data_IF_246969696859
#
_entry.id   IF_246969696859
#
_cell.length_a   1.000
_cell.length_b   1.000
_cell.length_c   1.000
_cell.angle_alpha   90.00
_cell.angle_beta   90.00
_cell.angle_gamma   90.00
#
_symmetry.space_group_name_H-M   'P 1'
#
loop_
_entity.id
_entity.type
_entity.pdbx_description
1 polymer ?
#
# COMPACT_ATOMS: atom_id res chain seq x y z
N UNK A 1 -26.54 11.31 4.57
CA UNK A 1 -25.41 10.63 3.97
C UNK A 1 -26.10 10.36 2.42
N UNK A 2 -25.71 10.60 0.73
CA UNK A 2 -26.17 10.09 -0.34
C UNK A 2 -25.92 8.52 -0.42
N UNK A 3 -26.01 7.95 -0.57
CA UNK A 3 -26.07 6.45 -1.38
C UNK A 3 -24.80 5.69 -1.26
N UNK A 4 -24.20 5.22 -0.82
CA UNK A 4 -22.63 4.82 -0.40
C UNK A 4 -22.33 4.15 -2.09
N UNK A 5 -21.02 3.98 -2.66
CA UNK A 5 -20.51 3.64 -3.66
C UNK A 5 -20.48 2.40 -3.99
N UNK A 6 -20.76 1.56 -4.22
CA UNK A 6 -20.87 0.40 -4.65
C UNK A 6 -19.38 -0.31 -5.08
N UNK A 7 -18.48 -1.14 -4.47
CA UNK A 7 -17.62 -1.85 -4.44
C UNK A 7 -17.34 -3.35 -4.67
N UNK A 8 -16.14 -3.31 -5.44
CA UNK A 8 -16.03 -4.90 -5.83
C UNK A 8 -14.55 -5.78 -5.33
N UNK A 9 -14.13 -6.52 -4.94
CA UNK A 9 -12.77 -7.30 -4.36
C UNK A 9 -12.40 -8.39 -5.04
N UNK A 10 -11.46 -8.45 -6.04
CA UNK A 10 -11.24 -9.54 -6.59
C UNK A 10 -9.66 -9.86 -5.62
N UNK A 11 -9.80 -11.35 -5.86
CA UNK A 11 -9.27 -12.04 -5.03
C UNK A 11 -10.15 -11.88 -3.43
N UNK A 12 -10.90 -11.65 -3.17
CA UNK A 12 -11.70 -11.95 -1.58
C UNK A 12 -11.68 -12.63 -0.90
N UNK A 13 -11.06 -14.05 -1.12
CA UNK A 13 -11.11 -15.14 -0.11
C UNK A 13 -9.69 -15.14 0.14
N UNK A 14 -8.86 -14.17 -0.29
CA UNK A 14 -6.96 -13.98 0.56
C UNK A 14 -6.77 -13.44 1.40
N UNK A 15 -5.98 -13.44 1.82
CA UNK A 15 -5.71 -12.74 3.24
C UNK A 15 -5.76 -11.26 3.20
N UNK A 16 -5.50 -10.53 2.13
CA UNK A 16 -5.68 -9.04 1.34
C UNK A 16 -7.05 -8.95 1.18
N UNK A 17 -7.32 -10.22 0.60
CA UNK A 17 -9.23 -9.67 0.13
C UNK A 17 -10.14 -9.81 1.54
N UNK A 18 -9.68 -10.28 2.82
CA UNK A 18 -10.04 -10.14 3.62
C UNK A 18 -10.38 -9.44 4.76
N UNK A 19 -8.64 -8.61 4.49
CA UNK A 19 -8.70 -7.13 5.15
C UNK A 19 -9.25 -6.04 4.04
N UNK A 20 -9.16 -6.19 3.00
CA UNK A 20 -10.59 -5.17 2.25
C UNK A 20 -12.16 -5.72 2.99
N UNK A 21 -12.18 -6.68 2.74
CA UNK A 21 -13.68 -6.59 4.27
C UNK A 21 -13.06 -6.48 5.48
N UNK A 22 -12.38 -6.18 5.89
CA UNK A 22 -12.64 -5.81 7.37
C UNK A 22 -12.84 -4.29 7.23
N UNK A 23 -11.86 -3.38 6.68
CA UNK A 23 -11.36 -2.52 6.53
C UNK A 23 -12.49 -1.43 6.05
N UNK A 24 -13.28 -2.19 4.99
CA UNK A 24 -14.34 -1.61 4.27
C UNK A 24 -15.81 -1.66 5.56
N UNK A 25 -15.38 -2.20 5.95
CA UNK A 25 -17.17 -2.31 7.31
C UNK A 25 -17.07 -1.13 8.02
N UNK A 26 -18.16 -0.77 7.72
CA UNK A 26 -19.20 0.56 8.00
C UNK A 26 -17.90 1.73 7.46
N UNK A 27 -17.71 1.63 6.24
CA UNK A 27 -17.07 2.69 5.53
C UNK A 27 -18.00 3.99 5.28
N UNK A 28 -17.53 5.32 5.09
CA UNK A 28 -19.08 6.16 4.92
C UNK A 28 -18.79 6.46 3.28
N UNK A 29 -18.04 6.11 2.63
CA UNK A 29 -18.15 6.21 1.21
C UNK A 29 -18.75 4.87 0.65
N UNK A 30 -17.80 3.78 0.82
CA UNK A 30 -17.69 2.02 -0.10
C UNK A 30 -19.03 1.49 1.00
N UNK A 31 -19.33 0.43 -0.12
CA UNK A 31 -19.86 -1.15 0.41
C UNK A 31 -19.78 -1.54 -0.68
N UNK A 32 -19.07 -3.11 0.01
CA UNK A 32 -19.02 -3.87 -0.71
C UNK A 32 -20.39 -5.11 -1.66
N UNK A 33 -20.80 -4.76 -2.83
CA UNK A 33 -21.57 -5.61 -3.35
C UNK A 33 -21.26 -7.02 -4.01
N UNK A 34 -19.61 -7.02 -4.47
CA UNK A 34 -19.45 -8.12 -5.59
C UNK A 34 -18.48 -8.84 -4.72
N UNK A 35 -17.88 -9.89 -5.01
CA UNK A 35 -16.89 -10.45 -4.34
C UNK A 35 -16.36 -11.78 -5.34
N UNK A 36 -15.10 -11.58 -6.27
CA UNK A 36 -14.82 -11.98 -7.04
C UNK A 36 -13.53 -12.85 -6.64
N UNK A 37 -13.67 -14.23 -6.62
CA UNK A 37 -12.59 -15.46 -6.59
C UNK A 37 -12.65 -15.86 -7.81
N UNK A 38 -11.47 -17.01 -7.11
CA UNK A 38 -10.95 -18.26 -7.96
C UNK A 38 -12.29 -19.37 -8.15
N UNK A 39 -12.40 -20.29 -9.72
CA UNK A 39 -13.66 -21.30 -10.03
C UNK A 39 -13.70 -22.15 -8.67
N UNK A 40 -12.94 -22.14 -7.67
CA UNK A 40 -13.31 -23.51 -6.70
C UNK A 40 -14.28 -22.88 -5.55
N UNK A 41 -14.30 -21.83 -5.22
CA UNK A 41 -14.89 -20.57 -4.53
C UNK A 41 -16.21 -19.80 -5.25
N UNK A 42 -16.07 -19.74 -6.84
CA UNK A 42 -17.26 -18.71 -7.25
C UNK A 42 -18.69 -20.31 -7.30
N UNK A 43 -19.56 -19.14 -7.31
CA UNK A 43 -20.95 -19.67 -7.38
C UNK A 43 -21.73 -20.09 -5.48
N UNK A 44 -20.85 -19.88 -4.40
CA UNK A 44 -20.82 -20.15 -3.00
C UNK A 44 -20.74 -19.05 -2.56
N UNK A 45 -21.89 -18.87 -1.30
CA UNK A 45 -21.63 -17.90 -0.59
C UNK A 45 -20.12 -17.48 0.10
N UNK A 46 -19.80 -15.89 0.46
CA UNK A 46 -18.69 -15.59 0.70
C UNK A 46 -18.33 -16.38 2.24
N UNK A 47 -19.08 -16.83 3.13
CA UNK A 47 -19.03 -17.50 4.07
C UNK A 47 -18.85 -18.79 4.14
N UNK A 48 -18.88 -19.77 2.87
CA UNK A 48 -18.86 -20.79 2.80
C UNK A 48 -17.52 -20.53 1.83
N UNK A 49 -17.24 -20.18 0.64
CA UNK A 49 -16.01 -20.05 0.51
C UNK A 49 -14.77 -19.19 0.99
N UNK A 50 -14.71 -18.84 2.52
CA UNK A 50 -13.87 -18.65 2.99
C UNK A 50 -13.58 -19.17 4.47
N UNK A 51 -12.44 -19.45 4.25
CA UNK A 51 -11.92 -19.79 5.87
C UNK A 51 -11.47 -18.29 6.49
N UNK A 52 -12.28 -17.59 7.49
CA UNK A 52 -11.65 -16.42 8.22
C UNK A 52 -10.62 -16.28 8.54
N UNK A 53 -9.36 -15.34 8.29
CA UNK A 53 -8.15 -15.49 9.19
C UNK A 53 -7.75 -14.28 10.04
N UNK A 54 -8.64 -13.42 9.84
CA UNK A 54 -8.42 -12.25 10.92
C UNK A 54 -8.78 -12.31 11.61
N UNK A 55 -8.39 -11.65 13.41
CA UNK A 55 -8.81 -11.20 14.32
C UNK A 55 -10.05 -10.96 13.99
N UNK A 56 -11.30 -11.37 15.09
CA UNK A 56 -12.59 -11.14 15.15
C UNK A 56 -13.56 -11.88 14.00
N UNK A 57 -14.82 -11.67 13.95
CA UNK A 57 -15.50 -12.61 13.31
C UNK A 57 -15.67 -11.95 12.10
N UNK A 58 -16.25 -12.83 10.85
CA UNK A 58 -16.34 -12.22 9.52
C UNK A 58 -17.83 -11.49 9.43
N UNK A 59 -17.82 -10.39 8.67
CA UNK A 59 -18.83 -9.40 8.93
C UNK A 59 -20.06 -9.84 8.74
N UNK A 60 -21.08 -9.78 9.05
CA UNK A 60 -22.10 -10.13 8.67
C UNK A 60 -23.12 -9.87 7.39
N UNK A 61 -22.44 -8.88 6.97
CA UNK A 61 -23.06 -8.12 5.80
C UNK A 61 -22.26 -8.88 4.44
N UNK A 62 -21.36 -9.08 4.53
CA UNK A 62 -20.41 -10.00 3.33
C UNK A 62 -20.86 -11.69 3.29
N UNK A 63 -21.74 -12.17 4.44
CA UNK A 63 -21.30 -13.95 4.38
C UNK A 63 -22.51 -14.43 3.61
N UNK A 64 -23.30 -13.68 3.20
CA UNK A 64 -24.45 -14.10 1.99
C UNK A 64 -24.16 -13.67 0.14
N UNK A 65 -22.92 -12.84 0.49
CA UNK A 65 -22.91 -12.04 -0.96
C UNK A 65 -22.20 -13.76 -1.83
N UNK A 66 -22.69 -13.83 -2.56
CA UNK A 66 -22.21 -14.91 -3.71
C UNK A 66 -21.05 -14.48 -4.29
N UNK A 67 -19.82 -15.33 -4.17
CA UNK A 67 -18.55 -15.46 -4.69
C UNK A 67 -18.66 -15.34 -6.57
N UNK A 68 -18.46 -14.72 -6.73
CA UNK A 68 -18.55 -14.97 -8.89
C UNK A 68 -16.84 -14.97 -9.40
N UNK A 69 -16.88 -15.26 -10.57
CA UNK A 69 -15.79 -15.67 -11.26
C UNK A 69 -15.28 -14.20 -11.53
N UNK A 70 -13.74 -14.43 -11.51
CA UNK A 70 -12.89 -13.00 -11.88
C UNK A 70 -12.88 -12.70 -12.92
N UNK A 71 -14.30 -11.98 -13.80
CA UNK A 71 -14.82 -11.39 -14.79
C UNK A 71 -15.52 -10.81 -15.10
N UNK A 72 -15.19 -9.55 -15.77
CA UNK A 72 -16.35 -8.38 -15.83
C UNK A 72 -17.19 -8.80 -16.36
N UNK A 73 -18.57 -7.99 -15.86
CA UNK A 73 -20.10 -7.98 -16.41
C UNK A 73 -20.76 -7.24 -15.17
N UNK A 74 -21.51 -8.37 -14.22
CA UNK A 74 -22.11 -7.45 -12.82
C UNK A 74 -21.43 -6.62 -11.69
N UNK A 75 -20.05 -6.98 -12.47
CA UNK A 75 -18.81 -5.99 -11.06
C UNK A 75 -18.91 -4.54 -10.82
N UNK A 76 -18.92 -4.06 -10.03
CA UNK A 76 -18.96 -2.45 -9.83
C UNK A 76 -18.05 -2.07 -10.64
N UNK A 77 -18.72 -0.42 -10.69
CA UNK A 77 -17.34 -0.11 -11.25
C UNK A 77 -16.07 0.44 -10.65
N UNK A 78 -15.86 0.31 -9.47
CA UNK A 78 -14.29 0.41 -8.78
C UNK A 78 -14.66 -0.92 -8.02
N UNK A 79 -13.06 -1.71 -8.43
CA UNK A 79 -12.92 -2.79 -7.76
C UNK A 79 -11.37 -2.85 -7.50
N UNK A 80 -11.40 -3.42 -6.25
CA UNK A 80 -10.06 -3.23 -5.70
C UNK A 80 -9.48 -4.53 -5.73
N UNK A 81 -8.27 -5.11 -6.49
CA UNK A 81 -7.54 -6.42 -6.92
C UNK A 81 -6.42 -6.69 -6.10
N UNK A 82 -6.73 -8.02 -5.20
CA UNK A 82 -5.47 -8.56 -4.70
C UNK A 82 -5.09 -9.92 -5.13
N UNK A 83 -5.22 -10.17 -6.31
CA UNK A 83 -4.98 -10.92 -7.36
C UNK A 83 -3.46 -11.67 -7.20
N UNK A 84 -3.62 -13.03 -7.45
CA UNK A 84 -1.91 -13.22 -7.71
C UNK A 84 -1.17 -12.98 -8.65
N UNK A 85 -0.01 -12.37 -8.77
CA UNK A 85 0.28 -11.79 -9.74
C UNK A 85 0.32 -12.90 -10.93
N UNK A 86 0.59 -14.20 -11.07
CA UNK A 86 0.33 -15.11 -11.72
C UNK A 86 -1.05 -14.78 -12.99
N UNK A 87 -2.10 -14.22 -12.25
CA UNK A 87 -3.60 -14.01 -13.22
C UNK A 87 -3.57 -13.01 -13.28
N UNK A 88 -2.93 -11.86 -12.70
CA UNK A 88 -3.53 -10.50 -12.07
C UNK A 88 -3.47 -9.54 -13.49
N UNK A 89 -2.43 -9.53 -14.15
CA UNK A 89 -2.78 -8.88 -15.63
C UNK A 89 -3.99 -8.97 -16.44
N UNK A 90 -3.31 -9.98 -16.67
CA UNK A 90 -5.14 -10.50 -17.51
C UNK A 90 -6.21 -10.14 -17.44
N UNK A 91 -6.60 -10.44 -16.26
CA UNK A 91 -7.98 -10.25 -15.15
C UNK A 91 -8.19 -8.66 -14.97
N UNK A 92 -7.09 -7.90 -14.69
CA UNK A 92 -6.90 -6.68 -13.93
C UNK A 92 -6.85 -5.29 -15.83
N UNK A 93 -6.32 -5.72 -16.61
CA UNK A 93 -6.55 -5.35 -18.03
C UNK A 93 -8.36 -5.43 -18.30
N UNK A 94 -8.58 -7.27 -18.53
CA UNK A 94 -10.25 -7.14 -18.81
C UNK A 94 -11.03 -6.45 -18.01
N UNK A 95 -10.69 -5.85 -16.85
CA UNK A 95 -11.99 -5.23 -16.47
C UNK A 95 -11.45 -3.79 -16.86
N UNK A 96 -10.56 -3.14 -16.90
CA UNK A 96 -10.38 -1.89 -17.08
C UNK A 96 -10.41 -1.79 -18.46
N UNK A 97 -10.47 -2.53 -19.66
CA UNK A 97 -10.92 -2.48 -20.75
C UNK A 97 -12.35 -2.11 -20.72
N UNK A 98 -13.25 -3.18 -19.88
CA UNK A 98 -14.54 -3.08 -20.02
C UNK A 98 -15.62 -1.95 -19.10
N UNK A 99 -14.27 -0.80 -18.33
CA UNK A 99 -14.70 0.06 -18.27
C UNK A 99 -14.97 0.39 -16.70
N UNK A 100 -14.17 -0.73 -15.64
CA UNK A 100 -13.74 -0.90 -14.51
C UNK A 100 -12.40 -0.02 -14.02
N UNK A 101 -12.84 0.83 -12.94
CA UNK A 101 -11.62 1.60 -12.23
C UNK A 101 -11.17 0.44 -11.14
N UNK A 102 -9.30 -0.20 -11.30
CA UNK A 102 -9.09 -0.83 -10.83
C UNK A 102 -7.75 -0.28 -9.70
N UNK A 103 -8.14 -0.26 -8.30
CA UNK A 103 -6.70 -0.01 -7.29
C UNK A 103 -6.35 -1.88 -7.58
N UNK A 104 -5.23 -1.92 -7.57
CA UNK A 104 -4.13 -3.16 -7.66
C UNK A 104 -3.30 -3.29 -6.65
N UNK A 105 -3.25 -4.09 -5.46
CA UNK A 105 -2.07 -4.54 -4.85
C UNK A 105 -1.30 -5.48 -5.44
N UNK A 106 -1.55 -6.21 -6.27
CA UNK A 106 -0.35 -6.79 -7.45
C UNK A 106 1.01 -6.08 -8.03
N UNK A 107 1.61 -6.51 -7.84
CA UNK A 107 2.82 -6.41 -8.51
C UNK A 107 3.20 -5.82 -10.07
N UNK A 108 2.40 -6.27 -10.57
CA UNK A 108 1.99 -6.40 -12.34
C UNK A 108 2.31 -4.94 -12.75
N UNK A 109 1.44 -4.17 -12.63
CA UNK A 109 1.51 -2.70 -13.34
C UNK A 109 2.37 -1.61 -12.38
N UNK A 110 3.12 -2.04 -11.51
CA UNK A 110 3.75 -1.03 -10.90
C UNK A 110 4.77 0.14 -11.59
N UNK A 111 5.30 -0.71 -12.57
CA UNK A 111 6.49 -0.38 -13.00
C UNK A 111 5.72 0.30 -14.78
N UNK A 112 4.61 -0.03 -14.71
CA UNK A 112 4.05 0.74 -16.00
C UNK A 112 4.60 2.27 -16.70
N UNK A 113 4.87 2.89 -17.61
CA UNK A 113 5.00 4.34 -17.35
C UNK A 113 3.99 5.08 -17.62
N UNK A 114 2.71 3.97 -17.91
CA UNK A 114 1.08 5.21 -17.92
C UNK A 114 0.55 4.96 -16.59
N UNK A 115 0.59 3.91 -15.52
CA UNK A 115 0.11 3.45 -14.53
C UNK A 115 1.01 4.32 -13.24
N UNK A 116 0.00 5.41 -12.48
CA UNK A 116 -0.01 5.23 -10.92
C UNK A 116 0.59 4.23 -10.68
N UNK A 117 2.10 3.98 -9.54
CA UNK A 117 2.22 3.79 -8.46
C UNK A 117 2.02 4.87 -7.19
N UNK A 118 0.53 4.82 -6.45
CA UNK A 118 0.37 5.66 -5.56
C UNK A 118 0.54 5.34 -4.23
N UNK A 119 0.72 6.37 -3.43
CA UNK A 119 0.69 6.94 -1.59
C UNK A 119 -0.04 8.43 -2.15
N UNK A 120 -0.98 8.31 -2.00
CA UNK A 120 -2.04 9.61 -1.63
C UNK A 120 -0.98 10.55 -0.90
N UNK A 121 -0.61 10.49 0.18
CA UNK A 121 0.17 11.48 1.01
C UNK A 121 1.46 11.77 0.30
N UNK A 122 2.05 11.54 -0.55
CA UNK A 122 3.33 11.73 -1.84
C UNK A 122 2.81 11.94 -2.97
N UNK A 123 2.15 11.46 -3.61
CA UNK A 123 2.03 11.54 -4.91
C UNK A 123 0.74 11.78 -6.00
N UNK A 124 -0.03 12.07 -5.06
CA UNK A 124 -1.50 12.78 -5.45
C UNK A 124 -1.68 13.05 -6.86
N UNK A 125 -0.37 14.09 -6.98
CA UNK A 125 -0.48 14.63 -8.92
C UNK A 125 -0.22 13.57 -9.88
N UNK A 126 0.33 12.45 -9.55
CA UNK A 126 0.66 11.18 -10.51
C UNK A 126 -0.48 10.37 -10.92
N UNK A 127 -2.05 10.49 -10.26
CA UNK A 127 -3.43 10.62 -11.00
C UNK A 127 -3.59 11.31 -12.81
N UNK A 128 -2.75 12.34 -12.76
CA UNK A 128 -2.92 13.22 -13.84
C UNK A 128 -2.65 12.58 -15.33
N UNK A 129 -1.95 11.50 -14.85
CA UNK A 129 -1.32 10.25 -15.76
C UNK A 129 -2.45 9.37 -16.28
N UNK A 130 -3.52 9.06 -15.67
CA UNK A 130 -4.77 8.45 -15.68
C UNK A 130 -5.42 8.56 -17.32
N UNK A 131 -5.43 10.06 -18.00
CA UNK A 131 -6.39 10.22 -19.21
C UNK A 131 -5.33 9.65 -20.30
N UNK A 132 -3.38 9.87 -19.89
CA UNK A 132 -2.82 9.15 -20.69
C UNK A 132 -2.90 7.54 -21.18
N UNK A 133 -3.27 6.84 -19.79
CA UNK A 133 -3.22 5.46 -20.13
C UNK A 133 -4.69 5.45 -20.55
N UNK A 134 -5.36 5.77 -20.33
CA UNK A 134 -6.95 5.60 -21.32
C UNK A 134 -6.68 5.68 -22.74
N UNK A 135 -5.92 6.79 -23.13
CA UNK A 135 -6.05 7.02 -24.44
C UNK A 135 -4.70 5.97 -25.13
N UNK A 136 -3.69 5.44 -24.36
CA UNK A 136 -2.64 4.50 -24.70
C UNK A 136 -3.15 3.22 -25.38
N UNK A 137 -4.04 2.66 -24.60
CA UNK A 137 -4.47 1.52 -24.15
C UNK A 137 -6.01 1.63 -24.49
N UNK A 138 -6.37 2.65 -25.00
CA UNK A 138 -8.13 2.26 -25.69
C UNK A 138 -8.47 2.08 -24.54
N UNK A 139 -8.83 1.92 -23.06
CA UNK A 139 -9.39 1.44 -22.38
C UNK A 139 -10.47 2.57 -21.81
N UNK A 140 -11.39 2.35 -21.10
CA UNK A 140 -12.45 2.80 -20.83
C UNK A 140 -12.19 2.86 -19.82
N UNK A 141 -12.16 1.62 -18.95
CA UNK A 141 -11.63 1.98 -17.26
C UNK A 141 -10.48 2.74 -17.10
N UNK A 142 -9.70 1.63 -15.77
CA UNK A 142 -8.21 2.55 -15.68
C UNK A 142 -7.53 1.31 -14.08
N UNK A 143 -6.67 1.36 -14.60
CA UNK A 143 -5.54 1.22 -13.14
C UNK A 143 -4.77 1.50 -12.60
N UNK A 144 -4.92 1.95 -11.20
CA UNK A 144 -3.92 2.47 -9.99
C UNK A 144 -3.29 1.25 -9.49
N UNK A 145 -2.01 1.70 -9.09
CA UNK A 145 -1.38 0.66 -8.17
C UNK A 145 -0.92 0.86 -6.90
N UNK A 146 -1.46 0.17 -5.55
CA UNK A 146 -0.29 -0.32 -4.93
C UNK A 146 1.02 -0.20 -4.43
N UNK A 147 1.84 0.08 -3.93
CA UNK A 147 3.51 -0.15 -4.05
C UNK A 147 3.49 -1.58 -2.64
N UNK A 148 4.33 -1.74 -3.17
CA UNK A 148 5.16 -3.24 -2.35
C UNK A 148 5.04 -2.78 -0.85
N UNK A 149 4.70 -3.31 0.22
CA UNK A 149 4.26 -3.12 1.71
C UNK A 149 5.52 -2.51 2.66
N UNK A 150 7.09 -2.73 1.93
CA UNK A 150 8.05 -2.31 2.75
C UNK A 150 8.21 -0.90 2.42
N UNK A 151 7.83 -0.80 0.76
CA UNK A 151 8.18 0.21 0.37
C UNK A 151 7.46 1.48 0.40
N UNK A 152 6.18 1.53 0.81
CA UNK A 152 5.44 1.45 1.49
C UNK A 152 5.94 2.52 2.89
N UNK A 153 6.54 1.87 3.84
CA UNK A 153 6.87 2.53 4.57
C UNK A 153 7.79 3.12 4.49
N UNK A 154 9.13 2.48 3.39
CA UNK A 154 10.01 3.43 3.63
C UNK A 154 9.98 5.26 3.04
N UNK A 155 9.11 4.51 1.92
CA UNK A 155 8.70 5.92 1.10
C UNK A 155 8.24 6.96 1.94
N UNK A 156 7.17 6.68 2.70
CA UNK A 156 6.41 7.47 3.77
C UNK A 156 7.37 7.70 4.69
N UNK A 157 8.56 7.41 5.63
CA UNK A 157 9.06 7.79 5.77
C UNK A 157 10.22 8.76 5.53
N UNK A 158 10.40 8.41 4.44
CA UNK A 158 11.58 9.84 3.22
C UNK A 158 10.52 10.92 2.99
N UNK A 159 8.82 10.98 2.85
CA UNK A 159 8.47 11.98 2.48
C UNK A 159 8.40 13.49 2.67
N UNK A 160 8.46 13.53 4.22
CA UNK A 160 8.92 14.80 4.65
C UNK A 160 10.07 15.11 4.30
N UNK A 161 11.22 14.30 4.27
CA UNK A 161 12.49 14.65 3.98
C UNK A 161 13.18 14.89 2.30
N UNK A 162 12.29 14.90 1.90
CA UNK A 162 12.01 15.33 -0.07
C UNK A 162 12.49 16.53 0.01
N UNK A 163 12.13 17.37 1.05
CA UNK A 163 12.36 18.88 0.43
C UNK A 163 13.51 19.70 0.84
N UNK A 164 14.56 18.49 1.54
CA UNK A 164 16.26 18.44 2.19
C UNK A 164 16.69 17.69 0.82
N UNK A 165 16.67 17.33 -0.37
CA UNK A 165 17.24 16.58 -1.22
C UNK A 165 17.45 15.47 -1.25
N UNK A 166 17.09 14.19 -0.93
CA UNK A 166 17.35 12.61 -0.77
C UNK A 166 18.15 12.61 -2.00
N UNK A 167 19.57 11.91 -1.58
CA UNK A 167 20.48 11.45 -2.80
C UNK A 167 20.39 10.17 -2.63
N UNK A 168 20.81 9.52 -1.40
CA UNK A 168 21.28 8.41 -1.05
C UNK A 168 20.04 7.35 0.40
N UNK A 169 20.03 6.09 -0.19
CA UNK A 169 19.19 5.79 1.12
C UNK A 169 19.48 4.57 0.94
N UNK A 170 20.55 3.79 1.90
CA UNK A 170 20.19 2.55 2.48
C UNK A 170 18.83 2.11 3.34
N UNK A 171 18.57 0.69 3.02
CA UNK A 171 17.56 0.41 3.89
C UNK A 171 18.07 -1.24 3.99
N UNK A 172 17.58 -1.86 5.33
CA UNK A 172 17.34 -2.78 5.71
C UNK A 172 16.03 -3.30 6.28
N UNK A 173 15.03 -4.23 5.69
CA UNK A 173 14.17 -4.97 6.24
C UNK A 173 14.12 -5.92 7.47
N UNK A 174 13.14 -5.53 8.09
CA UNK A 174 12.99 -6.50 9.13
C UNK A 174 11.34 -6.86 8.99
N UNK A 175 10.87 -7.63 7.91
CA UNK A 175 9.65 -7.81 7.31
C UNK A 175 8.74 -8.93 8.05
N UNK A 176 7.59 -8.82 8.33
CA UNK A 176 6.83 -9.66 9.05
C UNK A 176 6.25 -10.72 8.16
N UNK A 177 5.85 -12.14 9.01
CA UNK A 177 5.85 -13.13 8.27
C UNK A 177 4.42 -13.47 7.33
N UNK A 178 3.55 -12.34 8.16
CA UNK A 178 1.90 -11.89 7.47
C UNK A 178 2.27 -11.46 5.93
N UNK A 179 3.39 -10.83 5.32
CA UNK A 179 3.68 -9.97 4.35
C UNK A 179 4.07 -11.37 2.80
N UNK A 180 4.45 -12.67 3.72
CA UNK A 180 4.12 -13.55 2.51
C UNK A 180 2.69 -14.78 2.28
N UNK A 181 1.46 -13.87 2.71
CA UNK A 181 0.18 -14.42 2.28
C UNK A 181 0.06 -15.48 3.32
N UNK A 182 -1.05 -16.17 3.33
CA UNK A 182 -1.64 -17.59 4.10
C UNK A 182 -0.98 -18.76 3.25
N UNK A 183 -0.30 -19.43 4.13
CA UNK A 183 -0.27 -20.06 4.97
C UNK A 183 1.38 -18.90 5.95
N UNK A 184 1.61 -18.61 5.41
CA UNK A 184 3.00 -17.53 5.39
C UNK A 184 4.19 -18.44 5.19
N UNK A 185 5.36 -18.07 6.04
CA UNK A 185 6.45 -18.96 6.01
C UNK A 185 6.35 -20.07 7.24
N UNK A 186 7.19 -21.06 6.78
CA UNK A 186 7.03 -22.86 7.40
C UNK A 186 7.74 -22.41 8.44
N UNK A 187 6.99 -22.73 9.89
CA UNK A 187 7.27 -22.61 11.14
C UNK A 187 8.47 -22.69 11.79
N UNK A 188 8.93 -24.25 10.85
CA UNK A 188 10.84 -24.50 10.94
C UNK A 188 11.36 -23.56 10.31
N UNK A 189 11.36 -23.18 9.52
CA UNK A 189 12.12 -21.95 8.53
C UNK A 189 12.42 -20.41 9.59
N UNK A 190 10.98 -20.22 10.00
CA UNK A 190 11.18 -19.00 10.26
C UNK A 190 11.26 -18.56 12.18
N UNK A 191 11.29 -19.85 13.03
CA UNK A 191 11.06 -19.64 14.47
C UNK A 191 12.71 -19.73 14.73
N UNK A 192 13.14 -18.74 15.83
CA UNK A 192 14.36 -18.41 16.36
C UNK A 192 15.40 -18.38 14.87
N UNK A 193 14.89 -18.02 14.07
CA UNK A 193 15.69 -17.61 12.26
C UNK A 193 15.54 -16.57 12.06
N UNK A 194 16.45 -15.73 11.12
CA UNK A 194 16.11 -14.51 10.16
C UNK A 194 16.47 -15.25 8.80
N UNK A 195 15.92 -15.09 7.41
CA UNK A 195 16.04 -15.46 6.46
C UNK A 195 16.11 -14.42 5.74
N UNK A 196 17.32 -14.04 5.06
CA UNK A 196 18.35 -13.05 4.68
C UNK A 196 17.70 -12.82 3.18
N UNK A 197 16.93 -13.22 2.95
CA UNK A 197 16.08 -13.10 1.46
C UNK A 197 14.70 -13.48 1.02
N UNK A 198 13.89 -12.17 0.30
CA UNK A 198 12.47 -12.22 -0.15
C UNK A 198 12.65 -11.89 -1.67
N UNK A 199 11.94 -13.26 -2.22
CA UNK A 199 11.82 -12.62 -3.54
C UNK A 199 11.76 -11.35 -4.67
N UNK A 200 13.01 -10.29 -5.37
CA UNK A 200 12.33 -9.70 -6.01
C UNK A 200 11.92 -8.46 -5.24
N UNK A 201 12.26 -8.67 -3.22
CA UNK A 201 11.92 -7.14 -2.86
C UNK A 201 12.75 -6.25 -3.20
N UNK A 202 14.25 -6.54 -2.89
CA UNK A 202 15.23 -5.41 -2.91
C UNK A 202 15.06 -4.55 -4.41
N UNK A 203 14.95 -4.95 -5.54
CA UNK A 203 14.31 -4.14 -6.44
C UNK A 203 13.22 -3.58 -6.73
N UNK A 204 12.37 -4.39 -6.30
CA UNK A 204 10.84 -3.72 -6.11
C UNK A 204 11.38 -2.64 -4.97
N UNK A 205 11.32 -2.40 -4.12
CA UNK A 205 12.03 -1.23 -3.17
C UNK A 205 13.11 -0.24 -3.63
N UNK A 206 13.62 -0.70 -4.38
CA UNK A 206 14.88 0.65 -5.04
C UNK A 206 14.01 1.15 -6.12
N UNK A 207 13.69 0.42 -6.58
CA UNK A 207 13.27 1.14 -8.12
C UNK A 207 11.75 1.91 -8.01
N UNK A 208 10.20 0.89 -6.77
CA UNK A 208 9.15 2.25 -6.49
C UNK A 208 9.58 3.05 -5.50
N UNK A 209 10.56 2.89 -4.61
CA UNK A 209 10.86 4.03 -3.77
C UNK A 209 10.94 5.27 -4.95
N UNK A 210 11.89 5.30 -5.92
CA UNK A 210 12.43 6.46 -7.08
C UNK A 210 11.00 6.70 -7.72
N UNK A 211 10.44 5.62 -8.02
CA UNK A 211 8.90 6.31 -8.76
C UNK A 211 7.73 7.34 -7.94
N UNK A 212 7.94 6.78 -6.79
CA UNK A 212 7.09 7.45 -5.76
C UNK A 212 7.49 8.95 -5.13
N UNK A 213 8.50 8.51 -4.86
CA UNK A 213 8.76 9.76 -5.14
C UNK A 213 9.72 11.10 -5.85
N UNK A 214 9.28 10.55 -7.20
CA UNK A 214 9.26 11.26 -8.22
C UNK A 214 8.38 12.54 -8.58
N UNK A 215 8.42 12.75 -9.99
CA UNK A 215 7.60 13.82 -10.10
C UNK A 215 6.93 13.83 -11.60
N UNK A 216 5.66 14.26 -11.50
CA UNK A 216 4.29 14.33 -12.99
C UNK A 216 5.15 15.34 -14.38
N UNK A 217 5.57 15.37 -15.07
CA UNK A 217 6.00 15.95 -15.86
C UNK A 217 5.13 16.38 -16.98
N UNK A 218 4.26 15.68 -16.89
CA UNK A 218 2.75 16.17 -18.09
C UNK A 218 2.29 15.33 -18.75
N UNK A 219 3.14 14.24 -19.25
CA UNK A 219 3.11 12.90 -20.10
C UNK A 219 4.00 11.91 -19.40
N UNK A 220 4.36 11.99 -18.42
CA UNK A 220 5.33 10.74 -17.75
C UNK A 220 5.52 11.24 -16.07
N UNK A 221 5.99 10.06 -15.64
CA UNK A 221 6.33 10.40 -13.94
C UNK A 221 8.10 10.10 -14.34
N UNK A 222 8.85 11.11 -14.11
CA UNK A 222 10.67 11.51 -13.23
C UNK A 222 10.38 10.40 -12.37
N UNK A 223 11.26 9.41 -12.54
CA UNK A 223 11.82 8.69 -11.15
C UNK A 223 12.29 10.14 -10.24
N UNK A 224 12.45 9.90 -9.07
CA UNK A 224 14.04 10.27 -8.41
C UNK A 224 15.00 10.17 -8.49
N UNK A 225 16.13 10.90 -8.80
CA UNK A 225 17.22 10.47 -9.00
C UNK A 225 18.16 9.84 -7.64
N UNK A 226 17.48 9.79 -7.00
CA UNK A 226 18.52 9.36 -5.63
C UNK A 226 18.91 7.79 -6.08
N UNK A 227 20.04 7.52 -5.44
CA UNK A 227 20.51 6.36 -5.38
C UNK A 227 20.07 5.40 -4.07
N UNK A 228 19.41 3.94 -4.36
CA UNK A 228 18.79 3.13 -3.39
C UNK A 228 19.08 1.94 -3.30
N UNK A 229 19.63 1.39 -2.03
CA UNK A 229 19.79 -0.12 -1.85
C UNK A 229 19.40 -0.60 -0.73
N UNK A 230 18.86 -1.76 -0.76
CA UNK A 230 18.00 -2.18 0.18
C UNK A 230 18.40 -3.65 0.56
N UNK A 231 18.70 -4.29 1.92
CA UNK A 231 18.47 -5.18 2.08
C UNK A 231 17.52 -5.73 2.68
N UNK A 232 16.63 -7.20 2.06
CA UNK A 232 15.32 -7.56 2.66
C UNK A 232 15.22 -8.52 3.54
N UNK A 233 15.00 -8.59 4.68
CA UNK A 233 15.04 -9.97 5.44
C UNK A 233 13.54 -10.49 5.98
N UNK A 234 13.24 -11.54 6.34
CA UNK A 234 12.01 -11.82 6.96
C UNK A 234 12.70 -12.38 8.81
N UNK A 235 11.52 -12.03 8.87
CA UNK A 235 11.44 -12.18 10.64
C UNK A 235 10.14 -12.73 11.57
N UNK A 236 10.86 -13.47 12.57
CA UNK A 236 9.56 -14.39 13.29
C UNK A 236 8.50 -12.76 13.97
N UNK A 237 8.30 -11.85 13.55
CA UNK A 237 6.93 -11.23 13.58
C UNK A 237 5.32 -11.32 12.73
N UNK A 238 4.69 -11.12 13.56
CA UNK A 238 3.49 -12.00 12.54
C UNK A 238 2.88 -10.56 11.90
N UNK A 239 2.69 -9.15 12.20
CA UNK A 239 2.28 -8.02 11.59
C UNK A 239 3.25 -6.88 11.91
N UNK A 240 3.86 -6.04 10.93
CA UNK A 240 4.58 -4.69 10.76
C UNK A 240 5.58 -5.54 10.26
N UNK A 241 6.18 -4.13 9.00
CA UNK A 241 6.89 -4.27 8.34
C UNK A 241 8.28 -2.80 9.62
N UNK A 242 9.17 -3.26 9.59
CA UNK A 242 10.57 -2.30 9.82
C UNK A 242 11.42 -2.30 9.50
N UNK A 243 11.99 -0.87 8.57
CA UNK A 243 13.12 -0.43 7.96
C UNK A 243 13.89 0.23 8.80
N UNK A 244 15.20 -0.59 9.42
CA UNK A 244 16.52 0.68 9.63
C UNK A 244 16.88 1.19 8.06
N UNK A 245 17.01 2.16 8.18
CA UNK A 245 17.06 3.46 7.30
C UNK A 245 18.19 4.49 7.67
N UNK A 246 18.99 4.17 6.76
CA UNK A 246 20.28 5.97 6.47
C UNK A 246 20.35 6.56 5.01
N UNK A 247 20.21 7.42 5.38
CA UNK A 247 19.78 8.96 4.00
C UNK A 247 20.73 9.76 3.99
N UNK A 248 21.47 10.17 2.89
CA UNK A 248 22.27 11.51 2.62
C UNK A 248 21.18 12.32 1.88
N UNK A 249 21.28 13.78 2.27
CA UNK A 249 20.59 14.55 1.27
C UNK A 249 21.46 15.99 1.12
N UNK A 250 20.63 16.20 -0.37
CA UNK A 250 21.70 17.62 -0.39
C UNK A 250 21.81 18.90 0.82
N UNK A 251 20.71 19.07 1.55
CA UNK A 251 20.86 19.72 2.40
C UNK A 251 20.68 19.39 4.09
N UNK A 252 22.27 19.62 4.30
CA UNK A 252 22.25 19.51 5.53
C UNK A 252 21.54 20.27 6.32
N UNK A 253 20.83 19.94 7.75
CA UNK A 253 19.99 20.65 8.59
C UNK A 253 20.10 19.73 10.32
N UNK A 254 19.78 20.24 11.11
CA UNK A 254 19.76 19.64 12.23
C UNK A 254 18.80 18.70 12.48
N UNK A 255 19.15 17.56 13.50
CA UNK A 255 17.98 16.73 13.61
C UNK A 255 16.70 17.02 14.32
N UNK A 256 16.79 17.87 14.72
CA UNK A 256 15.50 18.87 15.22
C UNK A 256 14.46 19.64 13.95
N UNK A 257 15.39 20.01 13.26
CA UNK A 257 14.45 20.61 12.21
C UNK A 257 14.06 19.26 11.39
N UNK A 258 14.78 18.58 11.08
CA UNK A 258 14.10 17.00 10.18
C UNK A 258 12.89 16.56 11.02
N UNK A 259 12.95 16.10 12.95
CA UNK A 259 12.08 15.75 13.37
C UNK A 259 10.75 16.66 13.15
N UNK A 260 10.43 18.24 13.53
CA UNK A 260 9.83 18.98 12.95
C UNK A 260 8.91 18.90 11.64
N UNK A 261 9.90 18.47 10.67
CA UNK A 261 9.44 18.40 9.69
C UNK A 261 8.49 17.01 9.65
N UNK A 262 8.91 15.86 10.00
CA UNK A 262 8.04 15.15 10.13
C UNK A 262 7.04 14.97 11.14
N UNK A 263 7.03 15.69 11.98
CA UNK A 263 5.83 16.09 12.74
C UNK A 263 4.49 17.10 12.27
N UNK A 264 4.92 17.86 11.48
CA UNK A 264 4.31 19.04 10.56
C UNK A 264 4.03 18.09 8.95
N UNK A 265 4.32 17.09 8.52
CA UNK A 265 3.81 16.35 7.32
C UNK A 265 2.14 16.29 7.54
N UNK A 266 2.24 17.10 5.86
CA UNK A 266 0.71 16.72 5.87
C UNK A 266 0.53 16.68 4.66
N UNK A 267 -0.44 16.19 3.70
CA UNK A 267 -0.96 16.87 2.38
C UNK A 267 -2.41 16.80 2.10
N UNK A 268 -2.72 16.21 0.96
CA UNK A 268 -3.61 16.00 0.05
C UNK A 268 -5.08 15.41 1.53
N UNK A 269 -4.82 13.79 1.49
CA UNK A 269 -5.59 13.01 2.23
C UNK A 269 -6.22 13.73 3.37
N UNK A 270 -4.96 14.59 4.32
CA UNK A 270 -5.36 15.00 5.54
C UNK A 270 -6.04 16.42 5.29
N UNK A 271 -5.43 17.60 4.11
CA UNK A 271 -6.35 18.64 4.21
C UNK A 271 -7.63 18.34 3.65
N UNK A 272 -7.93 17.50 2.84
CA UNK A 272 -9.06 16.92 2.33
C UNK A 272 -10.15 15.98 3.25
N UNK A 273 -9.41 15.74 4.44
CA UNK A 273 -10.12 14.81 5.67
C UNK A 273 -10.62 13.35 5.01
N UNK A 274 -9.97 12.57 4.37
CA UNK A 274 -10.16 11.50 3.58
C UNK A 274 -10.70 10.10 4.36
N UNK A 275 -11.52 9.39 4.98
CA UNK A 275 -11.81 8.91 5.92
C UNK A 275 -11.31 7.69 6.21
N UNK A 276 -10.42 7.22 5.17
CA UNK A 276 -9.43 6.20 5.78
C UNK A 276 -8.09 7.30 6.27
N UNK A 277 -7.32 8.42 5.88
CA UNK A 277 -6.22 9.01 6.23
C UNK A 277 -6.07 9.37 7.75
N UNK A 278 -5.19 8.46 8.35
CA UNK A 278 -4.85 9.25 9.44
C UNK A 278 -4.55 11.04 9.95
N UNK A 279 -4.82 11.36 10.95
CA UNK A 279 -4.69 12.43 11.05
C UNK A 279 -3.16 12.72 10.81
N UNK A 280 -2.31 12.21 10.79
CA UNK A 280 -0.60 12.48 11.43
C UNK A 280 -0.41 11.25 10.21
N UNK A 281 0.29 11.36 9.08
CA UNK A 281 0.73 9.86 8.20
C UNK A 281 1.60 9.71 8.83
N UNK A 282 2.73 10.40 9.11
CA UNK A 282 4.12 10.00 9.49
C UNK A 282 4.25 10.51 11.42
N UNK A 283 4.56 9.30 12.00
CA UNK A 283 4.16 9.98 13.54
C UNK A 283 6.05 9.81 14.03
N UNK A 284 6.44 11.21 14.96
CA UNK A 284 7.75 10.95 15.54
C UNK A 284 7.43 10.13 16.65
N UNK A 285 8.52 9.39 17.26
CA UNK A 285 8.25 8.17 18.89
C UNK A 285 9.82 8.91 19.13
N UNK A 286 9.83 9.35 20.09
CA UNK A 286 10.78 10.19 20.95
C UNK A 286 11.39 8.65 22.19
N UNK A 287 10.57 7.85 22.15
CA UNK A 287 11.03 6.80 23.13
C UNK A 287 12.56 5.43 22.33
N UNK A 288 13.62 5.50 23.00
CA UNK A 288 14.78 5.05 23.08
C UNK A 288 14.68 3.50 22.07
N UNK A 289 13.44 2.82 22.50
CA UNK A 289 13.39 1.66 22.27
C UNK A 289 11.94 1.71 20.75
N UNK A 290 11.49 2.25 20.06
CA UNK A 290 10.25 2.37 19.65
C UNK A 290 11.29 3.06 18.12
N UNK A 291 10.13 2.83 17.05
CA UNK A 291 8.84 2.05 17.08
C UNK A 291 9.10 0.00 17.00
N UNK A 292 7.95 -0.41 17.81
CA UNK A 292 8.12 -1.64 17.57
C UNK A 292 6.89 -2.33 17.24
N UNK A 293 6.73 -3.66 16.56
CA UNK A 293 5.95 -3.91 15.75
C UNK A 293 4.57 -4.57 16.94
N UNK A 294 4.83 -5.06 17.59
CA UNK A 294 3.83 -5.62 18.48
C UNK A 294 3.10 -4.28 19.35
N UNK A 295 3.71 -3.08 19.50
CA UNK A 295 3.31 -2.15 20.13
C UNK A 295 2.35 -1.18 19.67
N UNK A 296 2.94 -0.79 17.88
CA UNK A 296 2.64 -0.07 17.58
C UNK A 296 1.93 0.10 15.89
N UNK A 297 2.26 -1.34 15.50
CA UNK A 297 1.41 -1.58 14.24
C UNK A 297 0.18 -1.22 14.13
N UNK A 298 -0.70 -1.15 14.86
CA UNK A 298 -1.94 -1.83 15.10
C UNK A 298 -2.51 0.39 15.25
N UNK A 299 -1.90 0.81 15.32
CA UNK A 299 -2.00 2.16 15.94
C UNK A 299 -2.50 3.04 15.10
N UNK A 300 -3.18 3.68 15.29
CA UNK A 300 -3.79 5.03 13.68
C UNK A 300 -5.14 4.33 12.94
N UNK A 301 -5.40 2.55 13.09
CA UNK A 301 -6.08 1.79 12.67
C UNK A 301 -5.46 1.07 11.59
N UNK A 302 -3.75 1.37 11.59
CA UNK A 302 -2.58 0.37 10.93
C UNK A 302 -2.73 1.54 9.69
N UNK A 303 -2.73 2.94 9.89
CA UNK A 303 -2.98 3.78 8.87
C UNK A 303 -1.43 4.39 8.90
N UNK A 304 -0.96 4.53 9.74
CA UNK A 304 0.05 5.69 9.92
C UNK A 304 1.57 4.68 10.10
N UNK A 305 2.36 6.06 9.66
CA UNK A 305 4.14 4.95 9.75
C UNK A 305 4.84 5.70 10.52
N UNK A 306 5.29 4.96 11.75
CA UNK A 306 6.13 5.59 12.77
C UNK A 306 7.61 5.67 12.55
N UNK A 307 8.07 6.60 13.22
CA UNK A 307 9.41 7.09 12.51
C UNK A 307 10.05 7.21 13.98
N UNK A 308 10.95 6.56 14.60
CA UNK A 308 11.90 6.83 15.70
C UNK A 308 13.05 6.57 15.45
N UNK A 309 13.99 6.76 16.92
CA UNK A 309 15.44 6.80 16.50
C UNK A 309 16.40 7.99 15.44
N UNK A 310 15.81 9.25 15.02
CA UNK A 310 16.35 9.77 14.21
C UNK A 310 17.54 10.22 14.67
N UNK A 311 18.66 10.19 14.23
CA UNK A 311 19.87 10.85 14.63
C UNK A 311 21.01 10.92 13.95
N UNK A 312 22.13 11.21 13.58
CA UNK A 312 23.35 11.61 12.73
C UNK A 312 23.75 10.27 12.50
N UNK A 313 24.27 9.79 11.17
CA UNK A 313 24.97 8.77 10.60
C UNK A 313 26.28 9.15 10.08
N UNK A 314 27.43 8.37 10.97
CA UNK A 314 29.05 8.88 10.57
C UNK A 314 28.86 8.26 8.73
N UNK A 315 28.15 7.55 8.45
CA UNK A 315 28.65 7.15 7.00
C UNK A 315 27.77 7.74 5.91
N UNK A 316 26.47 8.09 6.38
CA UNK A 316 25.45 9.43 5.35
C UNK A 316 25.27 9.74 6.10
N UNK A 317 23.99 10.78 6.24
CA UNK A 317 24.32 12.35 6.99
C UNK A 317 23.27 11.46 8.12
N UNK A 318 22.20 10.87 7.89
CA UNK A 318 21.07 10.36 8.95
C UNK A 318 21.00 9.28 9.15
N UNK A 319 20.32 8.42 10.20
CA UNK A 319 19.50 7.10 10.16
C UNK A 319 18.20 7.41 10.97
N UNK A 320 17.51 6.26 10.94
CA UNK A 320 16.44 5.94 11.72
C UNK A 320 15.58 5.01 11.59
N UNK A 321 15.04 4.51 12.15
CA UNK A 321 14.08 3.08 12.36
C UNK A 321 12.38 3.85 11.57
N UNK A 322 11.50 3.06 10.67
CA UNK A 322 10.51 3.52 10.40
C UNK A 322 9.94 1.81 10.70
N UNK A 323 8.49 2.31 10.72
CA UNK A 323 7.09 1.28 11.09
C UNK A 323 6.31 1.31 10.19
N UNK A 324 5.84 0.63 9.81
CA UNK A 324 4.63 0.74 9.00
C UNK A 324 3.67 -0.82 9.12
N UNK A 325 2.39 -1.00 9.12
CA UNK A 325 1.56 -2.26 9.12
C UNK A 325 1.26 -2.75 7.31
N UNK A 326 1.56 -4.11 7.39
CA UNK A 326 2.17 -4.56 5.90
C UNK A 326 0.57 -4.80 5.02
N UNK A 327 -0.38 -5.10 5.90
CA UNK A 327 -1.71 -5.25 5.51
C UNK A 327 -2.96 -4.59 5.23
N UNK A 328 -2.27 -3.35 6.21
CA UNK A 328 -3.30 -2.31 6.20
C UNK A 328 -2.52 -1.53 5.50
N UNK A 329 -1.46 -0.41 5.72
CA UNK A 329 -0.99 0.83 5.09
C UNK A 329 -0.28 -0.18 3.97
N UNK A 330 0.34 -1.34 4.00
CA UNK A 330 1.32 -1.74 3.20
C UNK A 330 -0.01 -2.29 1.96
N UNK A 331 -1.33 -2.34 2.09
CA UNK A 331 -2.08 -2.94 1.17
C UNK A 331 -3.44 -2.76 1.30
N UNK A 332 -4.31 -3.13 2.02
CA UNK A 332 -5.82 -2.85 1.68
C UNK A 332 -6.15 -1.32 1.95
N UNK A 333 -6.08 -1.33 3.32
CA UNK A 333 -5.94 0.32 3.94
C UNK A 333 -5.37 1.52 2.72
N UNK A 334 -4.39 0.92 2.19
CA UNK A 334 -4.32 2.25 1.25
C UNK A 334 -4.36 1.98 0.41
N UNK A 335 -4.63 1.13 -0.40
CA UNK A 335 -5.72 0.77 -1.78
C UNK A 335 -7.07 1.33 -1.67
N UNK A 336 -7.48 1.50 -0.12
CA UNK A 336 -8.82 2.45 0.30
C UNK A 336 -9.07 3.66 0.13
N UNK A 337 -7.71 4.33 0.23
CA UNK A 337 -7.46 5.61 0.74
C UNK A 337 -6.79 5.99 -0.72
N UNK A 338 -6.31 5.39 -1.81
CA UNK A 338 -6.15 5.90 -3.08
C UNK A 338 -7.71 5.96 -3.67
N UNK A 339 -8.75 4.91 -3.48
CA UNK A 339 -10.14 5.11 -4.09
C UNK A 339 -10.67 6.42 -3.56
N UNK A 340 -10.56 6.71 -2.36
CA UNK A 340 -11.01 7.95 -1.43
C UNK A 340 -10.34 9.18 -2.34
N UNK A 341 -9.03 8.62 -2.68
CA UNK A 341 -8.41 10.22 -3.14
C UNK A 341 -8.95 10.15 -4.42
N UNK A 342 -9.03 9.08 -5.61
CA UNK A 342 -9.41 9.03 -6.70
C UNK A 342 -11.26 9.55 -7.14
N UNK A 343 -11.91 8.84 -6.02
CA UNK A 343 -13.15 9.40 -5.68
C UNK A 343 -13.29 11.32 -5.54
N UNK A 344 -12.41 11.93 -4.40
CA UNK A 344 -12.00 12.96 -4.59
C UNK A 344 -12.09 14.10 -5.78
N UNK A 345 -11.31 13.23 -6.75
CA UNK A 345 -10.94 14.01 -8.11
C UNK A 345 -11.60 13.65 -8.93
N UNK A 346 -12.95 12.83 -8.57
CA UNK A 346 -14.15 12.48 -9.82
C UNK A 346 -13.86 11.67 -10.51
N UNK A 347 -12.38 10.72 -10.56
CA UNK A 347 -11.73 9.90 -11.40
C UNK A 347 -12.98 8.09 -11.48
N UNK A 348 -14.35 8.29 -10.31
CA UNK A 348 -14.85 7.05 -9.94
C UNK A 348 -16.20 7.36 -11.39
N UNK A 349 -16.48 8.32 -11.75
CA UNK A 349 -17.36 9.00 -12.27
C UNK A 349 -17.44 8.18 -13.78
#
# INVERSE_FOLDING_TARGET
>A
MGPRIEVGILGATGMVGQQFVKFLQNHPWFEITWLGASDRSAGKTYGEATSWRLDGTMPANVQNIKVEDCKPGNAPRLVFSSMDASVATEIEQAFAQAGHVIVSNSRNHRMEPDVPLLIPEINSDHLKIIPLQQRRRGWKGQIATNPNCSTVTLAMALAPLKQFGITKVLATTMQAISGAGYPGVASMDINANVIPFIGSEEEKMQQETQKILGEFTGDAIRPLAAKVSAHCNRVPVVDGHMVATSVELERKVGVAELIEAIGEYRSVPQERKLPSAPPRPVIYMEEKDRPQPRRDAERERGMAVFVGRLRECPVLDYKFMALGHNTIRGAAGAAVLNAELMYSEGLLD
#
